data_IF_157680199889
#
_entry.id   IF_157680199889
#
_cell.length_a   1.000
_cell.length_b   1.000
_cell.length_c   1.000
_cell.angle_alpha   90.00
_cell.angle_beta   90.00
_cell.angle_gamma   90.00
#
_symmetry.space_group_name_H-M   'P 1'
#
loop_
_entity.id
_entity.type
_entity.pdbx_description
1 polymer ?
#
# COMPACT_ATOMS: atom_id res chain seq x y z
N UNK A 1 1.96 -7.17 -14.77
CA UNK A 1 1.88 -7.88 -14.09
C UNK A 1 1.41 -7.22 -12.17
N UNK A 2 1.10 -7.75 -11.41
CA UNK A 2 1.27 -6.89 -10.00
C UNK A 2 2.89 -6.78 -9.50
N UNK A 3 3.70 -7.68 -9.61
CA UNK A 3 5.10 -7.08 -10.09
C UNK A 3 5.49 -5.75 -10.57
N UNK A 4 5.21 -5.88 -11.57
CA UNK A 4 4.86 -4.45 -12.72
C UNK A 4 4.76 -3.22 -12.05
N UNK A 5 3.25 -3.23 -11.55
CA UNK A 5 2.89 -2.30 -10.16
C UNK A 5 3.83 -2.26 -9.61
N UNK A 6 4.29 -3.28 -8.68
CA UNK A 6 5.34 -2.95 -7.40
C UNK A 6 6.59 -2.14 -8.28
N UNK A 7 7.00 -2.55 -8.97
CA UNK A 7 8.04 -2.25 -10.03
C UNK A 7 8.03 -1.04 -10.48
N UNK A 8 6.90 -0.21 -10.90
CA UNK A 8 6.97 1.30 -11.36
C UNK A 8 6.73 2.21 -10.69
N UNK A 9 6.30 1.90 -9.04
CA UNK A 9 6.07 2.25 -7.82
C UNK A 9 7.15 2.50 -7.11
N UNK A 10 7.89 1.38 -7.15
CA UNK A 10 9.30 1.19 -6.37
C UNK A 10 10.90 2.42 -7.12
N UNK A 11 10.06 2.36 -8.64
CA UNK A 11 11.33 3.33 -8.98
C UNK A 11 10.77 4.88 -9.14
N UNK A 12 9.59 4.82 -8.83
CA UNK A 12 8.70 6.39 -8.64
C UNK A 12 7.92 5.96 -7.82
N UNK A 13 7.85 6.58 -6.50
CA UNK A 13 7.60 6.24 -5.35
C UNK A 13 6.45 7.89 -5.30
N UNK A 14 6.87 8.91 -5.66
CA UNK A 14 5.60 9.96 -5.65
C UNK A 14 4.10 9.53 -6.79
N UNK A 15 4.20 8.12 -7.12
CA UNK A 15 3.21 7.66 -7.90
C UNK A 15 1.92 7.82 -6.18
N UNK A 16 2.45 7.51 -5.26
CA UNK A 16 1.80 7.14 -4.26
C UNK A 16 1.62 8.36 -3.59
N UNK A 17 2.63 9.12 -3.05
CA UNK A 17 3.10 10.74 -2.32
C UNK A 17 4.32 11.15 -2.60
N UNK A 18 3.83 12.87 -3.43
CA UNK A 18 4.54 13.64 -3.79
C UNK A 18 5.76 13.51 -2.40
N UNK A 19 7.18 13.89 -3.40
CA UNK A 19 8.30 13.41 -2.02
C UNK A 19 8.59 12.25 -1.20
N UNK A 20 7.99 11.21 -1.72
CA UNK A 20 7.86 9.61 -1.09
C UNK A 20 9.32 9.32 -1.71
N UNK A 21 10.15 8.30 -0.61
CA UNK A 21 10.73 7.70 -1.05
C UNK A 21 10.82 6.11 -0.69
N UNK A 22 11.77 5.39 -1.35
CA UNK A 22 11.99 3.92 -1.18
C UNK A 22 12.54 3.85 0.42
N UNK A 23 11.69 2.63 1.26
CA UNK A 23 12.78 2.28 2.03
C UNK A 23 12.90 0.91 1.83
N UNK A 24 12.18 -0.19 2.13
CA UNK A 24 12.27 -1.80 1.11
C UNK A 24 11.04 -2.23 0.49
N UNK A 25 11.49 -3.11 -0.28
CA UNK A 25 10.80 -3.97 -1.26
C UNK A 25 10.16 -4.99 0.03
N UNK A 26 9.29 -6.16 -0.31
CA UNK A 26 9.16 -7.51 -0.02
C UNK A 26 9.05 -7.67 1.45
N UNK A 27 8.71 -6.81 2.70
CA UNK A 27 9.36 -7.19 4.00
C UNK A 27 8.18 -8.18 4.37
N UNK A 28 8.78 -9.00 5.14
CA UNK A 28 8.37 -10.33 5.75
C UNK A 28 7.35 -9.69 6.64
N UNK A 29 6.36 -10.04 7.73
CA UNK A 29 5.72 -9.88 8.86
C UNK A 29 4.89 -10.91 9.25
N UNK A 30 5.10 -11.28 10.44
CA UNK A 30 4.19 -12.41 11.25
C UNK A 30 2.79 -12.55 10.10
N UNK A 31 2.50 -11.45 9.73
CA UNK A 31 1.04 -11.45 9.02
C UNK A 31 0.53 -11.32 7.25
N UNK A 32 1.85 -12.03 6.80
CA UNK A 32 2.44 -12.04 5.47
C UNK A 32 3.36 -10.68 4.98
N UNK A 33 3.67 -10.15 3.82
CA UNK A 33 4.30 -9.67 2.99
C UNK A 33 3.64 -7.82 2.42
N UNK A 34 4.65 -7.33 3.14
CA UNK A 34 4.34 -5.68 2.31
C UNK A 34 4.74 -5.51 1.33
N UNK A 35 4.37 -5.71 0.07
CA UNK A 35 5.06 -5.14 -1.05
C UNK A 35 6.21 -3.50 -1.29
N UNK A 36 5.59 -2.69 -0.54
CA UNK A 36 6.38 -1.64 -0.48
C UNK A 36 6.33 -1.11 1.04
N UNK A 37 7.78 -1.00 1.36
CA UNK A 37 7.74 0.24 2.65
C UNK A 37 8.24 1.67 2.18
N UNK A 38 7.59 3.03 2.01
CA UNK A 38 7.83 4.26 1.81
C UNK A 38 8.34 4.73 2.90
N UNK A 39 8.63 6.23 2.84
CA UNK A 39 9.02 6.94 3.82
C UNK A 39 8.18 8.20 2.97
N UNK A 40 7.60 9.23 3.42
CA UNK A 40 6.34 10.65 3.14
C UNK A 40 7.70 11.69 3.33
N UNK A 41 7.57 12.83 2.66
CA UNK A 41 8.23 13.77 2.75
C UNK A 41 8.55 14.18 4.54
N UNK A 42 7.50 13.96 5.23
CA UNK A 42 7.11 14.36 6.72
C UNK A 42 7.57 13.52 7.78
N UNK A 43 8.15 12.35 7.10
CA UNK A 43 8.51 11.25 7.77
C UNK A 43 7.60 10.29 8.27
N UNK A 44 6.60 10.35 7.78
CA UNK A 44 5.95 8.80 8.26
C UNK A 44 6.44 7.74 7.30
N UNK A 45 6.16 6.27 7.90
CA UNK A 45 6.33 5.47 6.84
C UNK A 45 4.87 5.18 5.83
N UNK A 46 4.90 4.81 5.05
CA UNK A 46 3.59 4.11 4.20
C UNK A 46 4.04 2.96 4.00
N UNK A 47 3.33 2.14 4.54
CA UNK A 47 3.16 0.52 3.99
C UNK A 47 2.32 0.49 3.02
N UNK A 48 2.39 -0.39 2.05
CA UNK A 48 1.47 -0.58 0.50
C UNK A 48 1.04 -2.20 0.40
N UNK A 49 -0.21 -2.28 -0.21
CA UNK A 49 -0.77 -3.94 -0.20
C UNK A 49 -0.89 -3.16 -2.02
N UNK A 50 -0.53 -4.26 -3.22
CA UNK A 50 -1.30 -4.10 -4.45
C UNK A 50 -2.06 -5.47 -4.61
N UNK A 51 -2.90 -4.91 -6.10
CA UNK A 51 -3.68 -5.83 -6.02
C UNK A 51 -3.50 -6.05 -7.88
N UNK A 52 -3.31 -6.74 -8.44
CA UNK A 52 -3.42 -6.70 -9.97
C UNK A 52 -5.09 -6.52 -10.29
N UNK A 53 -5.76 -6.38 -10.04
CA UNK A 53 -7.14 -6.14 -10.60
C UNK A 53 -8.06 -5.94 -9.04
N UNK A 54 -9.34 -5.79 -9.31
CA UNK A 54 -10.27 -5.00 -8.31
C UNK A 54 -9.88 -5.98 -7.30
N UNK A 55 -9.50 -4.26 -6.32
CA UNK A 55 -9.26 -4.58 -4.76
C UNK A 55 -10.74 -5.12 -3.47
N UNK A 56 -10.88 -6.51 -3.27
CA UNK A 56 -12.15 -6.45 -2.26
C UNK A 56 -11.62 -6.10 -0.53
N UNK A 57 -12.34 -6.51 0.10
CA UNK A 57 -12.59 -6.06 1.62
C UNK A 57 -11.29 -6.70 2.44
N UNK A 58 -11.02 -8.15 1.85
CA UNK A 58 -9.36 -8.89 2.23
C UNK A 58 -8.26 -8.24 1.60
N UNK A 59 -8.07 -7.26 0.64
CA UNK A 59 -6.83 -6.61 0.29
C UNK A 59 -6.86 -5.29 1.40
N UNK A 60 -8.06 -4.88 1.81
CA UNK A 60 -8.21 -3.94 3.27
C UNK A 60 -8.13 -4.59 4.88
N UNK A 61 -7.98 -5.82 4.78
CA UNK A 61 -7.92 -6.13 6.27
C UNK A 61 -6.21 -6.68 6.03
N UNK A 62 -5.93 -7.12 4.88
CA UNK A 62 -3.95 -7.23 5.00
C UNK A 62 -3.73 -5.91 5.61
N UNK A 63 -3.98 -4.96 4.29
CA UNK A 63 -3.65 -3.91 4.72
C UNK A 63 -3.18 -3.39 6.28
N UNK A 64 -4.54 -3.45 6.62
CA UNK A 64 -4.62 -3.27 8.63
C UNK A 64 -3.74 -3.65 9.51
N UNK A 65 -3.99 -5.05 9.02
CA UNK A 65 -2.71 -5.87 9.92
C UNK A 65 -1.38 -5.20 9.49
N UNK A 66 -0.79 -4.83 7.98
CA UNK A 66 0.18 -4.67 7.95
C UNK A 66 0.72 -3.04 9.06
N UNK A 67 0.06 -2.20 8.67
CA UNK A 67 -0.21 -0.36 9.82
C UNK A 67 0.21 -1.32 11.04
N UNK A 68 -1.01 -1.94 11.39
CA UNK A 68 -1.06 -2.55 13.45
C UNK A 68 0.01 -2.75 13.26
N UNK A 69 0.84 -3.69 12.40
CA UNK A 69 2.40 -4.07 12.67
C UNK A 69 3.32 -3.22 13.35
N UNK A 70 3.29 -2.20 12.14
CA UNK A 70 4.28 -0.79 12.38
C UNK A 70 3.73 -0.18 13.53
N UNK A 71 2.69 0.34 14.03
CA UNK A 71 2.32 0.81 14.80
C UNK A 71 2.79 0.33 16.43
N UNK A 72 2.70 -0.96 16.14
CA UNK A 72 3.44 -1.65 17.74
C UNK A 72 4.89 -1.10 18.46
N UNK A 73 5.58 -1.09 17.16
CA UNK A 73 6.36 -0.29 17.42
C UNK A 73 6.66 1.75 17.86
N UNK A 74 5.85 1.78 17.64
CA UNK A 74 5.98 3.60 17.89
C UNK A 74 6.13 4.54 16.90
N UNK A 75 6.10 3.78 15.58
CA UNK A 75 6.30 4.47 14.32
C UNK A 75 4.99 4.95 13.61
N UNK A 76 5.16 6.06 13.06
CA UNK A 76 3.89 6.92 12.47
C UNK A 76 3.72 6.56 11.14
N UNK A 77 2.74 5.59 11.04
CA UNK A 77 2.77 4.82 9.46
C UNK A 77 1.14 5.20 9.52
N UNK A 78 1.12 5.19 7.69
CA UNK A 78 -0.11 5.25 7.16
C UNK A 78 -0.32 4.23 6.09
N UNK A 79 -1.41 3.35 5.75
CA UNK A 79 -1.91 2.64 4.61
C UNK A 79 -2.38 2.66 3.15
N UNK A 80 -2.08 2.65 2.62
CA UNK A 80 -1.81 2.75 1.10
C UNK A 80 -2.67 1.71 0.40
N UNK A 81 -3.78 1.40 -0.45
CA UNK A 81 -4.42 -0.33 -1.57
C UNK A 81 -3.93 0.73 -2.81
N UNK A 82 -3.20 -0.25 -3.76
CA UNK A 82 -2.68 0.30 -4.99
C UNK A 82 -3.24 -1.03 -5.75
N UNK A 83 -4.56 -0.33 -6.94
CA UNK A 83 -5.29 -1.36 -7.61
C UNK A 83 -6.10 -0.91 -8.76
N UNK A 84 -6.03 -1.51 -9.57
CA UNK A 84 -7.00 -1.06 -10.80
C UNK A 84 -8.41 -0.35 -10.71
N UNK A 85 -9.03 -0.63 -9.38
CA UNK A 85 -9.88 -0.53 -9.04
C UNK A 85 -10.54 -0.96 -7.55
N UNK A 86 -11.74 -0.68 -7.30
CA UNK A 86 -11.75 -1.17 -5.51
C UNK A 86 -13.15 -1.04 -5.53
N UNK A 87 -13.89 -2.53 -5.01
CA UNK A 87 -15.16 -2.64 -4.87
C UNK A 87 -15.70 -1.96 -3.60
N UNK A 88 -17.28 -1.32 -3.89
CA UNK A 88 -17.81 -0.46 -2.98
C UNK A 88 -17.62 -0.96 -1.32
N UNK A 89 -17.62 -1.74 -0.88
CA UNK A 89 -17.43 -2.33 0.42
C UNK A 89 -16.42 -1.69 0.93
N UNK A 90 -14.93 -2.44 0.22
CA UNK A 90 -13.48 -2.49 0.58
C UNK A 90 -13.14 -0.70 0.78
N UNK A 91 -14.05 0.25 0.03
CA UNK A 91 -13.52 1.48 -0.59
C UNK A 91 -13.99 2.05 0.85
N UNK A 92 -15.50 1.82 1.38
CA UNK A 92 -16.07 1.99 2.54
C UNK A 92 -15.23 1.80 3.68
N UNK A 93 -14.62 0.39 4.06
CA UNK A 93 -13.50 0.06 4.82
C UNK A 93 -12.59 0.99 4.83
N UNK A 94 -11.58 1.35 3.73
CA UNK A 94 -10.53 1.28 3.33
C UNK A 94 -10.50 2.96 4.10
N UNK A 95 -11.61 3.66 3.53
CA UNK A 95 -12.13 5.11 4.50
C UNK A 95 -12.40 5.01 5.30
N UNK A 96 -13.04 4.25 6.33
CA UNK A 96 -13.25 4.53 7.79
C UNK A 96 -11.86 4.05 8.87
N UNK A 97 -11.09 3.36 8.44
CA UNK A 97 -9.32 3.15 8.64
C UNK A 97 -8.43 3.95 8.67
N UNK A 98 -9.24 5.36 7.27
CA UNK A 98 -7.99 6.27 7.14
C UNK A 98 -6.91 6.10 6.44
N UNK A 99 -6.92 4.82 5.08
CA UNK A 99 -6.16 4.34 4.54
C UNK A 99 -6.32 5.02 2.91
N UNK A 100 -5.42 5.13 2.05
CA UNK A 100 -5.96 5.86 0.84
C UNK A 100 -5.44 4.70 -0.64
N UNK A 101 -6.37 5.25 -1.42
CA UNK A 101 -6.47 4.17 -2.66
C UNK A 101 -6.12 5.06 -3.32
N UNK A 102 -4.73 4.08 -4.19
CA UNK A 102 -4.23 4.97 -5.34
C UNK A 102 -4.50 3.77 -6.64
N UNK A 103 -5.48 4.10 -7.71
CA UNK A 103 -5.84 4.11 -9.03
C UNK A 103 -4.36 3.53 -9.51
N UNK A 104 -4.09 2.35 -10.21
CA UNK A 104 -3.42 1.80 -11.09
C UNK A 104 -3.05 0.60 -11.58
N UNK A 105 -3.17 0.61 -12.68
CA UNK A 105 -3.40 -0.97 -13.45
C UNK A 105 -1.87 -0.99 -14.01
N UNK A 106 -1.74 -2.96 -14.15
CA UNK A 106 -0.62 -3.25 -14.99
C UNK A 106 -0.31 -2.54 -16.34
N UNK A 107 0.86 -2.65 -16.62
CA UNK A 107 1.16 -2.16 -17.91
C UNK A 107 1.00 -3.26 -18.46
N UNK A 108 0.41 -2.58 -19.95
CA UNK A 108 0.07 -3.56 -21.15
C UNK A 108 1.36 -3.75 -21.71
N UNK A 109 1.84 -5.48 -21.93
CA UNK A 109 2.95 -5.97 -22.44
C UNK A 109 2.58 -5.45 -23.83
#
# INVERSE_FOLDING_TARGET
TEEDMVRQVALNPSIIEEGATLVSREVSTPHGRIDLVLRSKDGYLIVTEFKRSTADIDAVYQLRRYVEYYSKFHVNVRGVLVAPSISPRAQALLKKWGFKFVKRSPPIK
#
